data_IF_432481477415
#
_entry.id   IF_432481477415
#
_cell.length_a   1.000
_cell.length_b   1.000
_cell.length_c   1.000
_cell.angle_alpha   90.00
_cell.angle_beta   90.00
_cell.angle_gamma   90.00
#
_symmetry.space_group_name_H-M   'P 1'
#
loop_
_entity.id
_entity.type
_entity.pdbx_description
1 polymer ?
#
# COMPACT_ATOMS: atom_id res chain seq x y z
N UNK A 1 14.70 -10.23 21.43
CA UNK A 1 15.07 -11.73 20.60
C UNK A 1 13.95 -12.79 19.96
N UNK A 2 14.44 -12.25 18.20
CA UNK A 2 13.27 -12.71 17.71
C UNK A 2 13.52 -14.71 17.30
N UNK A 3 12.25 -15.30 17.51
CA UNK A 3 12.56 -16.69 16.61
C UNK A 3 12.17 -16.35 15.41
N UNK A 4 12.75 -16.62 14.54
CA UNK A 4 11.73 -16.79 13.19
C UNK A 4 11.28 -18.24 13.07
N UNK A 5 10.15 -18.16 12.04
CA UNK A 5 10.14 -19.72 11.49
C UNK A 5 9.27 -19.27 10.16
N UNK A 6 9.56 -19.85 9.33
CA UNK A 6 9.41 -19.63 7.56
C UNK A 6 8.32 -20.61 7.10
N UNK A 7 7.13 -20.17 6.19
CA UNK A 7 6.38 -21.37 5.38
C UNK A 7 5.35 -21.94 5.69
N UNK A 8 4.04 -21.58 5.23
CA UNK A 8 3.30 -22.61 4.69
C UNK A 8 3.19 -21.72 3.26
N UNK A 9 3.33 -22.06 2.30
CA UNK A 9 2.50 -22.18 0.49
C UNK A 9 1.10 -22.73 1.23
N UNK A 10 0.24 -21.62 1.06
CA UNK A 10 -0.98 -22.40 1.45
C UNK A 10 -1.95 -21.03 0.55
N UNK A 11 -2.82 -21.54 -0.40
CA UNK A 11 -4.32 -20.87 -0.83
C UNK A 11 -4.95 -20.73 0.61
N UNK A 12 -6.11 -19.78 0.29
CA UNK A 12 -7.46 -20.06 1.03
C UNK A 12 -7.95 -21.23 0.33
N UNK A 13 -7.95 -22.02 0.80
CA UNK A 13 -8.86 -23.51 0.76
C UNK A 13 -9.54 -23.08 1.94
N UNK A 14 -10.77 -22.51 1.95
CA UNK A 14 -11.45 -22.12 2.95
C UNK A 14 -12.73 -20.81 2.74
N UNK A 15 -12.95 -20.33 1.33
CA UNK A 15 -14.33 -19.59 1.57
C UNK A 15 -15.48 -20.44 1.05
N UNK A 16 -16.10 -20.88 2.02
CA UNK A 16 -17.46 -20.90 1.75
C UNK A 16 -18.37 -20.22 0.51
N UNK A 17 -18.54 -20.59 -0.59
CA UNK A 17 -18.31 -20.38 -1.60
C UNK A 17 -20.24 -19.60 -1.72
N UNK A 18 -20.80 -20.33 -0.91
CA UNK A 18 -22.16 -20.14 -0.63
C UNK A 18 -22.51 -19.06 0.47
N UNK A 19 -22.02 -18.74 1.26
CA UNK A 19 -21.62 -17.83 2.35
C UNK A 19 -21.62 -16.19 2.52
N UNK A 20 -20.48 -16.13 1.52
CA UNK A 20 -20.03 -15.13 0.98
C UNK A 20 -20.45 -14.32 -0.13
N UNK A 21 -21.54 -15.01 -0.75
CA UNK A 21 -22.27 -14.39 -1.79
C UNK A 21 -23.53 -13.45 -1.49
N UNK A 22 -23.89 -13.68 -0.39
CA UNK A 22 -25.09 -12.66 0.15
C UNK A 22 -24.43 -11.27 1.36
N UNK A 23 -23.26 -11.47 1.82
CA UNK A 23 -22.76 -10.23 2.51
C UNK A 23 -21.27 -9.44 2.04
N UNK A 24 -20.96 -9.99 0.66
CA UNK A 24 -20.65 -9.23 -0.22
C UNK A 24 -21.52 -9.17 -1.49
N UNK A 25 -22.48 -9.14 -1.75
CA UNK A 25 -23.89 -8.04 -2.49
C UNK A 25 -23.87 -6.52 -1.40
N UNK A 26 -24.78 -7.33 -0.27
CA UNK A 26 -24.87 -6.40 0.52
C UNK A 26 -23.86 -5.49 1.11
N UNK A 27 -22.82 -5.38 1.10
CA UNK A 27 -21.50 -4.77 1.40
C UNK A 27 -21.43 -3.76 -0.10
N UNK A 28 -21.43 -4.03 -1.27
CA UNK A 28 -21.11 -3.68 -2.65
C UNK A 28 -22.54 -2.59 -2.78
N UNK A 29 -23.97 -3.04 -2.24
CA UNK A 29 -25.09 -2.21 -2.21
C UNK A 29 -24.75 -0.96 -1.37
N UNK A 30 -23.95 -1.28 0.03
CA UNK A 30 -23.95 -0.29 1.15
C UNK A 30 -23.22 0.21 0.13
N UNK A 31 -22.01 0.38 -0.32
CA UNK A 31 -21.05 0.72 -0.83
C UNK A 31 -21.09 1.43 -2.20
N UNK A 32 -22.21 1.50 -2.59
CA UNK A 32 -23.14 2.31 -3.95
C UNK A 32 -24.40 3.18 -3.29
N UNK A 33 -24.59 2.54 -2.15
CA UNK A 33 -25.65 3.06 -1.96
C UNK A 33 -25.25 5.00 -0.89
N UNK A 34 -23.87 4.39 0.16
CA UNK A 34 -23.18 5.95 0.99
C UNK A 34 -22.33 6.38 0.10
N UNK A 35 -23.42 7.34 -1.10
CA UNK A 35 -21.98 7.98 -1.42
C UNK A 35 -22.32 9.68 -0.65
N UNK A 36 -22.33 9.55 0.26
CA UNK A 36 -22.34 10.71 1.60
C UNK A 36 -21.65 10.47 2.51
N UNK A 37 -20.05 10.55 2.24
CA UNK A 37 -19.21 10.96 3.34
C UNK A 37 -19.19 10.16 4.78
N UNK A 38 -18.08 9.37 5.01
CA UNK A 38 -17.52 9.74 5.98
C UNK A 38 -15.79 8.56 6.24
N UNK A 39 -14.67 8.28 5.85
CA UNK A 39 -13.46 7.20 6.42
C UNK A 39 -13.25 6.29 5.94
N UNK A 40 -12.80 6.04 4.36
CA UNK A 40 -12.21 4.78 3.96
C UNK A 40 -10.91 5.39 2.98
N UNK A 41 -9.42 5.48 3.48
CA UNK A 41 -8.46 6.17 2.72
C UNK A 41 -8.72 5.90 1.18
N UNK A 42 -7.99 7.00 0.73
CA UNK A 42 -8.37 7.64 -0.49
C UNK A 42 -6.73 6.70 -1.49
N UNK A 43 -7.61 5.74 -1.99
CA UNK A 43 -7.27 5.12 -3.47
C UNK A 43 -8.23 5.71 -3.90
N UNK A 44 -8.63 6.83 -5.04
CA UNK A 44 -9.15 7.42 -6.19
C UNK A 44 -8.96 6.13 -6.73
N UNK A 45 -10.46 5.66 -7.07
CA UNK A 45 -10.68 4.67 -8.41
C UNK A 45 -11.31 5.59 -9.41
N UNK A 46 -10.31 5.93 -9.82
CA UNK A 46 -10.93 7.04 -11.36
C UNK A 46 -11.57 6.19 -12.33
N UNK A 47 -12.23 4.82 -12.29
CA UNK A 47 -12.17 4.15 -13.35
C UNK A 47 -13.42 3.30 -12.50
N UNK A 48 -14.73 3.61 -13.06
CA UNK A 48 -16.20 3.17 -13.14
C UNK A 48 -16.03 1.80 -12.69
N UNK A 49 -15.64 1.04 -13.50
CA UNK A 49 -15.07 -0.31 -14.07
C UNK A 49 -14.38 -1.05 -12.86
N UNK A 50 -14.42 -0.88 -11.85
CA UNK A 50 -13.20 -1.72 -10.59
C UNK A 50 -13.87 -1.10 -8.67
N UNK A 51 -15.15 -1.47 -9.19
CA UNK A 51 -15.73 -1.17 -7.47
C UNK A 51 -14.85 -2.38 -6.94
N UNK A 52 -13.88 -2.53 -6.00
CA UNK A 52 -13.26 -3.36 -4.91
C UNK A 52 -14.00 -3.56 -3.77
N UNK A 53 -15.49 -4.26 -3.15
CA UNK A 53 -15.47 -4.36 -1.80
C UNK A 53 -14.79 -4.40 -0.91
N UNK A 54 -14.54 -3.50 0.46
CA UNK A 54 -13.84 -3.23 1.56
C UNK A 54 -13.52 -4.24 2.15
N UNK A 55 -13.91 -5.07 2.25
CA UNK A 55 -13.49 -6.94 2.66
C UNK A 55 -11.90 -7.24 1.36
N UNK A 56 -12.54 -6.96 0.30
CA UNK A 56 -11.66 -7.87 -0.79
C UNK A 56 -10.45 -6.90 -0.56
N UNK A 57 -10.71 -5.41 -0.51
CA UNK A 57 -9.88 -4.26 -0.50
C UNK A 57 -8.78 -4.84 0.40
N UNK A 58 -9.48 -4.93 2.09
CA UNK A 58 -8.51 -5.43 2.97
C UNK A 58 -7.42 -6.47 3.00
N UNK A 59 -7.85 -7.51 2.35
CA UNK A 59 -7.43 -8.94 1.72
C UNK A 59 -6.16 -8.47 1.09
N UNK A 60 -6.14 -7.85 0.01
CA UNK A 60 -5.31 -7.23 -0.67
C UNK A 60 -4.33 -6.50 -0.31
N UNK A 61 -4.81 -5.43 0.86
CA UNK A 61 -3.72 -4.56 1.30
C UNK A 61 -2.70 -5.72 2.04
N UNK A 62 -3.41 -6.73 3.10
CA UNK A 62 -2.79 -7.85 4.06
C UNK A 62 -1.72 -8.66 3.12
N UNK A 63 -2.27 -9.13 1.87
CA UNK A 63 -1.11 -10.09 1.11
C UNK A 63 -0.31 -8.83 0.70
N UNK A 64 -0.28 -7.59 0.19
CA UNK A 64 0.78 -6.72 -0.49
C UNK A 64 1.59 -6.81 0.54
N UNK A 65 1.15 -5.96 1.70
CA UNK A 65 2.19 -6.10 3.05
C UNK A 65 3.10 -7.66 3.24
N UNK A 66 2.41 -8.48 3.04
CA UNK A 66 3.16 -9.79 3.31
C UNK A 66 4.28 -10.12 2.42
N UNK A 67 3.63 -9.69 1.33
CA UNK A 67 4.42 -10.17 -0.35
C UNK A 67 5.50 -9.08 -0.33
N UNK A 68 5.68 -7.84 0.51
CA UNK A 68 6.77 -6.62 0.20
C UNK A 68 8.07 -7.10 0.67
N UNK A 69 8.98 -7.08 0.32
CA UNK A 69 10.37 -6.30 1.17
C UNK A 69 10.27 -6.07 2.75
N UNK A 70 10.85 -6.47 3.63
CA UNK A 70 10.87 -6.39 4.78
C UNK A 70 11.55 -5.85 5.30
N UNK A 71 11.66 -5.09 6.41
CA UNK A 71 12.48 -4.39 7.29
C UNK A 71 13.50 -5.24 7.84
N UNK A 72 14.64 -5.14 7.06
CA UNK A 72 16.17 -5.88 7.41
C UNK A 72 16.01 -6.96 6.50
N UNK A 73 15.58 -7.07 5.79
CA UNK A 73 15.67 -7.54 4.62
C UNK A 73 17.38 -6.95 3.82
N UNK A 74 18.47 -7.72 3.45
CA UNK A 74 19.52 -6.78 2.79
C UNK A 74 18.80 -7.30 1.02
N UNK A 75 19.14 -5.53 0.74
CA UNK A 75 18.36 -5.46 -0.51
C UNK A 75 20.21 -5.15 -1.69
N UNK A 76 19.86 -5.57 -2.92
CA UNK A 76 21.02 -5.42 -3.93
C UNK A 76 20.41 -3.94 -4.16
N UNK A 77 21.41 -3.39 -5.00
CA UNK A 77 21.26 -2.03 -5.73
C UNK A 77 20.05 -1.96 -7.31
N UNK A 78 20.43 -3.81 -7.45
CA UNK A 78 19.38 -3.78 -8.67
C UNK A 78 17.97 -3.30 -8.38
N UNK A 79 18.10 -4.88 -7.13
CA UNK A 79 16.38 -4.50 -6.31
C UNK A 79 15.85 -3.13 -5.62
N UNK A 80 16.81 -2.33 -5.10
CA UNK A 80 16.57 -1.10 -4.51
C UNK A 80 15.90 0.21 -6.09
N UNK A 81 16.60 -0.12 -7.17
CA UNK A 81 16.05 0.56 -7.92
C UNK A 81 14.75 -0.13 -8.58
N UNK A 82 14.73 -1.45 -8.59
CA UNK A 82 13.05 -1.84 -9.56
C UNK A 82 12.42 -1.01 -8.44
N UNK A 83 12.09 -1.42 -7.28
CA UNK A 83 11.45 -0.93 -6.04
C UNK A 83 10.92 0.76 -6.28
N UNK A 84 11.86 1.41 -6.79
CA UNK A 84 11.94 2.84 -7.11
C UNK A 84 10.55 3.30 -8.52
N UNK A 85 11.79 2.19 -9.58
CA UNK A 85 11.16 2.23 -10.66
C UNK A 85 9.32 1.94 -10.63
N UNK A 86 9.02 0.64 -10.02
CA UNK A 86 7.77 0.15 -9.63
C UNK A 86 6.70 1.60 -8.92
N UNK A 87 7.07 1.95 -7.85
CA UNK A 87 6.80 2.97 -7.35
C UNK A 87 6.07 4.70 -8.43
N UNK A 88 7.26 4.56 -9.25
CA UNK A 88 7.23 6.05 -10.22
C UNK A 88 5.74 5.79 -11.01
N UNK A 89 5.57 4.03 -11.35
CA UNK A 89 4.28 3.99 -12.29
C UNK A 89 3.16 3.94 -11.61
N UNK A 90 3.34 3.85 -10.33
CA UNK A 90 1.34 3.69 -9.62
C UNK A 90 0.96 5.27 -9.95
N UNK A 91 -0.46 5.47 -9.77
CA UNK A 91 -0.67 6.73 -9.88
C UNK A 91 -0.79 7.69 -8.45
N UNK A 92 -0.87 6.73 -7.35
CA UNK A 92 -1.10 7.54 -5.95
C UNK A 92 0.55 6.70 -4.91
N UNK A 93 1.44 6.78 -5.18
CA UNK A 93 2.42 6.21 -4.33
C UNK A 93 3.24 6.44 -3.03
N UNK A 94 2.72 7.45 -2.99
CA UNK A 94 2.77 8.33 -1.46
C UNK A 94 1.99 7.58 0.03
N UNK A 95 1.23 7.02 -0.44
CA UNK A 95 0.70 5.67 1.06
C UNK A 95 0.93 4.63 0.60
N UNK A 96 0.81 3.79 1.38
CA UNK A 96 0.67 2.22 1.53
C UNK A 96 -1.09 2.03 1.41
N UNK A 97 -1.78 0.63 1.43
CA UNK A 97 -3.13 0.82 1.58
C UNK A 97 -3.87 0.78 2.69
N UNK A 98 -2.52 0.71 3.70
CA UNK A 98 -2.75 0.78 5.26
C UNK A 98 -2.58 2.52 6.07
N UNK A 99 -1.77 3.36 4.57
CA UNK A 99 -2.19 4.47 5.13
C UNK A 99 -0.17 4.91 6.25
N UNK A 100 0.58 4.06 5.69
CA UNK A 100 1.29 4.12 5.77
C UNK A 100 2.60 5.39 4.92
N UNK A 101 3.08 6.35 5.04
CA UNK A 101 4.08 6.62 4.13
C UNK A 101 4.72 6.12 3.47
N UNK A 102 5.16 6.42 2.28
CA UNK A 102 6.11 5.22 1.50
C UNK A 102 7.32 5.95 1.18
N UNK A 103 7.31 7.18 1.25
CA UNK A 103 8.42 7.79 0.73
C UNK A 103 8.50 9.52 1.38
N UNK A 104 9.76 9.95 1.51
CA UNK A 104 9.50 11.50 1.83
C UNK A 104 11.40 12.40 1.47
N UNK A 105 10.73 13.45 1.34
CA UNK A 105 11.93 14.39 0.69
C UNK A 105 12.58 14.45 2.33
N UNK A 106 13.82 13.93 2.25
CA UNK A 106 15.27 14.10 3.65
C UNK A 106 15.67 15.82 3.55
N UNK A 107 15.60 16.16 2.36
CA UNK A 107 16.94 18.26 2.29
C UNK A 107 16.85 18.16 0.85
N UNK A 108 17.14 19.43 0.77
CA UNK A 108 17.31 19.94 -0.61
C UNK A 108 18.71 20.45 -0.33
N UNK A 109 19.33 20.03 -1.18
CA UNK A 109 20.84 19.84 -1.16
C UNK A 109 21.25 21.62 -1.33
N UNK A 110 20.55 22.08 -2.06
CA UNK A 110 20.61 23.42 -2.66
C UNK A 110 21.12 24.82 -1.42
N UNK A 111 20.10 24.27 -0.77
CA UNK A 111 19.61 24.63 1.01
C UNK A 111 20.73 24.62 1.39
N UNK A 112 21.29 23.46 1.49
CA UNK A 112 22.62 22.78 2.45
C UNK A 112 23.91 23.90 2.38
N UNK A 113 23.78 23.44 0.81
CA UNK A 113 25.56 24.53 -0.10
C UNK A 113 25.32 25.83 0.26
N UNK A 114 24.02 26.45 0.19
CA UNK A 114 24.24 27.63 0.20
C UNK A 114 24.06 28.24 1.87
N UNK A 115 23.56 27.56 2.90
CA UNK A 115 23.98 27.70 4.27
C UNK A 115 25.35 27.45 4.34
N UNK A 116 25.92 26.61 3.71
CA UNK A 116 27.50 26.27 3.83
C UNK A 116 28.00 27.76 3.56
N UNK A 117 27.87 28.03 2.30
CA UNK A 117 28.31 29.53 1.81
C UNK A 117 28.22 30.27 2.61
N UNK A 118 27.06 30.78 3.03
CA UNK A 118 26.83 31.99 4.21
C UNK A 118 27.37 31.89 5.70
N UNK A 119 27.92 30.40 6.01
CA UNK A 119 28.24 30.28 7.23
C UNK A 119 30.24 30.57 7.29
N UNK A 120 30.13 31.89 6.31
CA UNK A 120 32.05 31.77 6.17
C UNK A 120 32.34 33.21 5.95
N UNK A 121 31.25 34.19 6.09
CA UNK A 121 30.93 35.60 6.00
C UNK A 121 30.50 35.56 7.22
#
# INVERSE_FOLDING_TARGET
MCPANICCRGIPRGVNANLALSTDVKDLISTLADSEGSVISSYKMDTIDSVCPLRVRTMLASRACRSSVMIGDPLGRNEMRKIVEHLAGLKSPWNCPHGRPTMRHLVDLTSIYLKSLNAFT
#
